data_IF_383032986487
#
_entry.id   IF_383032986487
#
_cell.length_a   1.000
_cell.length_b   1.000
_cell.length_c   1.000
_cell.angle_alpha   90.00
_cell.angle_beta   90.00
_cell.angle_gamma   90.00
#
_symmetry.space_group_name_H-M   'P 1'
#
loop_
_entity.id
_entity.type
_entity.pdbx_description
1 polymer ?
#
# COMPACT_ATOMS: atom_id res chain seq x y z
N UNK A 1 -68.36 -41.62 -25.39
CA UNK A 1 -69.44 -42.73 -25.53
C UNK A 1 -68.78 -44.32 -24.09
N UNK A 2 -69.61 -43.61 -22.97
CA UNK A 2 -69.96 -44.94 -22.23
C UNK A 2 -70.11 -45.91 -22.80
N UNK A 3 -70.67 -47.14 -22.10
CA UNK A 3 -70.71 -47.76 -20.86
C UNK A 3 -70.26 -49.11 -19.88
N UNK A 4 -70.43 -49.59 -18.82
CA UNK A 4 -70.92 -50.63 -18.59
C UNK A 4 -69.81 -51.57 -18.51
N UNK A 5 -69.44 -52.47 -16.86
CA UNK A 5 -70.42 -52.21 -16.03
C UNK A 5 -70.67 -53.57 -15.21
N UNK A 6 -70.33 -54.15 -14.05
CA UNK A 6 -70.95 -55.35 -13.52
C UNK A 6 -71.18 -55.02 -12.03
N UNK A 7 -72.38 -54.89 -11.49
CA UNK A 7 -73.53 -55.23 -10.36
C UNK A 7 -72.52 -56.63 -9.75
N UNK A 8 -72.18 -56.98 -8.95
CA UNK A 8 -72.51 -58.75 -8.48
C UNK A 8 -72.83 -57.92 -6.78
N UNK A 9 -73.31 -59.09 -6.44
CA UNK A 9 -74.67 -58.62 -5.32
C UNK A 9 -73.60 -59.12 -3.61
N UNK A 10 -74.06 -58.49 -2.96
CA UNK A 10 -73.99 -59.35 -1.22
C UNK A 10 -74.63 -60.32 -1.01
N UNK A 11 -73.81 -60.86 -0.26
CA UNK A 11 -74.82 -61.79 0.58
C UNK A 11 -74.35 -61.89 1.76
N UNK A 12 -75.07 -62.06 2.55
CA UNK A 12 -75.16 -61.83 4.79
C UNK A 12 -74.15 -62.98 5.02
N UNK A 13 -73.43 -62.75 5.91
CA UNK A 13 -73.26 -63.55 7.60
C UNK A 13 -72.55 -63.17 8.32
N UNK A 14 -73.71 -62.80 9.44
CA UNK A 14 -73.28 -63.04 10.47
C UNK A 14 -72.35 -63.24 11.76
N UNK A 15 -72.52 -62.34 12.31
CA UNK A 15 -72.21 -62.24 13.84
C UNK A 15 -70.63 -63.03 14.49
N UNK A 16 -69.51 -62.76 14.93
CA UNK A 16 -68.34 -62.83 15.77
C UNK A 16 -67.93 -61.44 16.40
N UNK A 17 -68.58 -61.89 17.76
CA UNK A 17 -67.53 -60.95 18.76
C UNK A 17 -66.20 -61.22 19.05
N UNK A 18 -65.48 -59.91 19.36
CA UNK A 18 -64.42 -59.99 20.28
C UNK A 18 -63.43 -59.08 19.88
N UNK A 19 -63.63 -57.84 21.04
CA UNK A 19 -62.41 -57.05 21.58
C UNK A 19 -61.28 -56.26 21.06
N UNK A 20 -61.97 -54.81 20.60
CA UNK A 20 -60.90 -54.35 20.31
C UNK A 20 -59.64 -54.54 21.22
N UNK A 21 -58.46 -54.38 20.67
CA UNK A 21 -56.94 -54.19 21.71
C UNK A 21 -56.98 -52.35 21.76
N UNK A 22 -57.15 -52.43 22.77
CA UNK A 22 -57.01 -50.78 23.27
C UNK A 22 -55.51 -50.17 23.10
N UNK A 23 -54.92 -48.94 22.09
CA UNK A 23 -53.87 -48.94 21.91
C UNK A 23 -52.98 -47.84 22.87
N UNK A 24 -53.78 -47.46 23.82
CA UNK A 24 -53.40 -45.99 24.46
C UNK A 24 -52.55 -46.82 25.52
N UNK A 25 -51.69 -47.99 26.11
CA UNK A 25 -50.93 -48.14 27.07
C UNK A 25 -49.10 -48.78 26.35
N UNK A 26 -49.44 -48.67 24.58
CA UNK A 26 -47.71 -49.05 23.99
C UNK A 26 -47.08 -47.93 23.72
N UNK A 27 -47.76 -46.37 23.90
CA UNK A 27 -46.86 -45.32 23.69
C UNK A 27 -46.57 -44.17 25.09
N UNK A 28 -46.10 -44.72 25.79
CA UNK A 28 -45.83 -43.87 26.75
C UNK A 28 -44.76 -42.81 26.36
N UNK A 29 -44.84 -41.35 26.44
CA UNK A 29 -44.33 -40.16 26.58
C UNK A 29 -43.00 -40.69 27.43
N UNK A 30 -42.12 -41.08 27.77
CA UNK A 30 -40.93 -40.54 28.79
C UNK A 30 -39.80 -39.88 27.97
N UNK A 31 -40.21 -38.24 28.09
CA UNK A 31 -38.96 -37.49 27.79
C UNK A 31 -38.31 -36.76 29.38
N UNK A 32 -37.21 -37.73 29.47
CA UNK A 32 -36.49 -37.22 30.47
C UNK A 32 -35.05 -36.47 29.75
N UNK A 33 -35.27 -34.99 30.06
CA UNK A 33 -34.50 -33.83 29.71
C UNK A 33 -33.51 -34.10 31.15
N UNK A 34 -31.85 -34.31 30.44
CA UNK A 34 -30.91 -34.50 31.09
C UNK A 34 -30.30 -33.36 31.65
N UNK A 35 -30.00 -32.72 32.89
CA UNK A 35 -30.15 -31.99 33.54
C UNK A 35 -28.28 -32.00 34.15
N UNK A 36 -27.64 -31.57 33.07
CA UNK A 36 -26.28 -31.35 33.21
C UNK A 36 -26.12 -29.81 33.58
N UNK A 37 -25.09 -29.67 35.32
CA UNK A 37 -24.75 -28.40 35.21
C UNK A 37 -23.72 -27.76 34.25
N UNK A 38 -24.65 -26.92 33.70
CA UNK A 38 -23.56 -25.62 32.88
C UNK A 38 -22.60 -24.92 33.35
N UNK A 39 -21.40 -25.29 32.96
CA UNK A 39 -20.14 -24.38 33.71
C UNK A 39 -20.97 -23.58 32.71
N UNK A 40 -21.00 -22.46 34.17
CA UNK A 40 -20.73 -20.79 33.56
C UNK A 40 -19.80 -20.30 33.19
N UNK A 41 -19.53 -20.36 31.94
CA UNK A 41 -19.01 -19.34 31.14
C UNK A 41 -18.49 -17.76 31.85
N UNK A 42 -17.92 -17.93 32.91
CA UNK A 42 -16.90 -16.33 32.89
C UNK A 42 -17.44 -15.79 31.92
N UNK A 43 -18.04 -14.77 32.07
CA UNK A 43 -17.68 -14.05 30.97
C UNK A 43 -17.08 -12.93 30.75
N UNK A 44 -16.08 -13.62 30.20
CA UNK A 44 -14.98 -11.91 29.86
C UNK A 44 -15.35 -11.14 29.33
N UNK A 45 -15.95 -10.04 30.36
CA UNK A 45 -16.33 -8.97 30.32
C UNK A 45 -15.60 -8.16 29.16
N UNK A 46 -16.94 -8.14 28.36
CA UNK A 46 -16.41 -7.44 26.87
C UNK A 46 -16.35 -5.55 27.73
N UNK A 47 -15.33 -5.01 27.88
CA UNK A 47 -15.20 -3.78 28.55
C UNK A 47 -15.52 -2.68 27.28
N UNK A 48 -16.35 -2.40 27.31
CA UNK A 48 -16.16 -0.52 26.40
C UNK A 48 -15.40 0.44 26.49
N UNK A 49 -15.43 0.97 25.27
CA UNK A 49 -14.57 1.64 25.30
C UNK A 49 -14.99 3.11 25.89
N UNK A 50 -13.95 3.55 26.60
CA UNK A 50 -13.95 5.16 27.48
C UNK A 50 -14.11 6.11 26.28
N UNK A 51 -14.96 6.89 26.51
CA UNK A 51 -15.02 8.29 25.82
C UNK A 51 -14.45 9.06 26.20
N UNK A 52 -13.74 9.10 27.47
CA UNK A 52 -12.40 9.95 27.85
C UNK A 52 -11.00 9.57 27.39
N UNK A 53 -10.78 7.62 27.04
CA UNK A 53 -9.73 6.76 26.36
C UNK A 53 -9.17 7.43 25.30
N UNK A 54 -10.69 7.48 24.09
CA UNK A 54 -10.48 7.94 22.98
C UNK A 54 -10.49 9.06 22.78
N UNK A 55 -10.90 10.16 23.73
CA UNK A 55 -10.35 11.96 23.73
C UNK A 55 -8.83 11.55 24.31
N UNK A 56 -8.63 11.11 25.01
CA UNK A 56 -6.90 11.28 25.76
C UNK A 56 -6.28 10.63 24.38
N UNK A 57 -6.63 9.86 23.45
CA UNK A 57 -6.09 8.85 22.08
C UNK A 57 -5.83 10.25 21.40
N UNK A 58 -6.89 10.80 20.82
CA UNK A 58 -6.74 11.67 19.30
C UNK A 58 -6.32 13.20 19.96
N UNK A 59 -6.09 12.82 21.71
CA UNK A 59 -4.94 14.46 21.84
C UNK A 59 -3.76 13.57 21.40
N UNK A 60 -3.25 12.62 21.99
CA UNK A 60 -1.81 12.43 21.48
C UNK A 60 -1.65 12.11 19.83
N UNK A 61 -2.72 12.01 19.62
CA UNK A 61 -2.24 11.70 18.14
C UNK A 61 -1.72 12.76 17.29
N UNK A 62 -3.03 14.00 18.19
CA UNK A 62 -2.86 14.96 17.53
C UNK A 62 -1.87 15.79 17.76
N UNK A 63 -0.90 15.79 18.89
CA UNK A 63 0.21 16.16 19.16
C UNK A 63 1.48 15.87 18.06
N UNK A 64 1.26 14.33 17.59
CA UNK A 64 2.42 13.52 17.64
C UNK A 64 2.39 13.76 15.73
N UNK A 65 1.11 14.02 15.53
CA UNK A 65 0.76 14.10 13.69
C UNK A 65 1.22 16.10 13.31
N UNK A 66 1.37 16.75 14.24
CA UNK A 66 1.59 17.90 14.38
C UNK A 66 3.09 18.16 14.03
N UNK A 67 4.17 17.75 15.17
CA UNK A 67 5.40 17.78 14.60
C UNK A 67 6.16 16.83 13.74
N UNK A 68 5.38 15.50 14.00
CA UNK A 68 5.70 14.58 13.38
C UNK A 68 5.64 14.36 11.75
N UNK A 69 4.39 14.78 11.19
CA UNK A 69 3.96 14.91 9.93
C UNK A 69 5.11 15.91 9.30
N UNK A 70 5.53 16.97 9.16
CA UNK A 70 6.20 18.20 8.70
C UNK A 70 7.32 17.48 8.61
N UNK A 71 8.18 16.72 9.83
CA UNK A 71 9.33 16.00 9.49
C UNK A 71 9.63 15.29 8.62
N UNK A 72 8.81 14.12 9.08
CA UNK A 72 8.75 12.95 7.60
C UNK A 72 8.89 13.54 6.80
N UNK A 73 7.91 14.46 6.07
CA UNK A 73 8.25 15.40 4.43
C UNK A 73 9.45 15.78 4.28
N UNK A 74 10.25 16.63 5.08
CA UNK A 74 11.49 16.97 4.80
C UNK A 74 12.44 16.21 5.08
N UNK A 75 12.00 14.85 5.63
CA UNK A 75 13.16 13.83 5.22
C UNK A 75 13.13 13.07 4.24
N UNK A 76 11.37 12.81 3.89
CA UNK A 76 11.55 11.97 2.86
C UNK A 76 12.44 12.69 1.29
N UNK A 77 11.85 14.32 1.05
CA UNK A 77 12.96 15.05 0.53
C UNK A 77 14.10 15.48 0.71
N UNK A 78 14.91 15.42 1.76
CA UNK A 78 16.35 15.13 1.59
C UNK A 78 17.01 13.76 0.93
N UNK A 79 15.89 12.96 1.27
CA UNK A 79 16.42 11.37 1.07
C UNK A 79 16.15 11.39 -0.80
N UNK A 80 15.59 11.73 -1.29
CA UNK A 80 15.03 12.23 -2.41
C UNK A 80 16.15 12.64 -2.98
N UNK A 81 16.63 14.04 -2.68
CA UNK A 81 17.53 14.65 -2.96
C UNK A 81 18.47 13.95 -3.47
N UNK A 82 19.41 13.03 -2.62
CA UNK A 82 20.36 11.78 -2.76
C UNK A 82 20.48 11.13 -4.17
N UNK A 83 19.36 11.39 -4.50
CA UNK A 83 19.48 10.77 -5.94
C UNK A 83 20.27 11.80 -7.20
N UNK A 84 19.64 13.08 -7.01
CA UNK A 84 20.53 14.00 -7.77
C UNK A 84 21.67 14.18 -7.38
N UNK A 85 21.67 14.34 -6.50
CA UNK A 85 23.67 14.56 -5.67
C UNK A 85 24.39 12.98 -6.15
N UNK A 86 23.94 11.84 -6.05
CA UNK A 86 24.50 10.66 -6.46
C UNK A 86 24.54 10.90 -8.64
N UNK A 87 23.65 11.25 -8.89
CA UNK A 87 23.62 11.79 -10.53
C UNK A 87 24.72 13.05 -10.80
N UNK A 88 24.78 13.49 -10.08
CA UNK A 88 25.59 14.79 -10.19
C UNK A 88 27.15 14.59 -9.90
N UNK A 89 27.45 13.37 -8.89
CA UNK A 89 28.57 13.12 -8.72
C UNK A 89 29.54 12.06 -9.97
N UNK A 90 28.62 11.15 -10.35
CA UNK A 90 28.24 10.36 -11.40
C UNK A 90 28.97 11.11 -12.61
N UNK A 91 28.19 11.79 -13.35
CA UNK A 91 28.64 12.87 -13.91
C UNK A 91 29.70 13.78 -14.35
N UNK A 92 30.03 14.08 -13.06
CA UNK A 92 31.52 15.26 -13.04
C UNK A 92 32.76 13.80 -13.08
N UNK A 93 32.41 12.40 -12.85
CA UNK A 93 33.06 11.49 -12.84
C UNK A 93 33.42 11.06 -14.26
N UNK A 94 31.89 11.20 -14.75
CA UNK A 94 32.45 10.88 -16.45
C UNK A 94 32.91 12.25 -17.49
N UNK A 95 32.54 13.67 -17.11
CA UNK A 95 33.43 14.74 -17.37
C UNK A 95 35.03 14.27 -17.10
N UNK A 96 35.20 13.93 -16.32
CA UNK A 96 36.70 13.31 -15.74
C UNK A 96 37.25 12.15 -16.79
N UNK A 97 36.65 11.55 -17.01
CA UNK A 97 37.07 10.24 -17.76
C UNK A 97 37.15 10.80 -19.61
N UNK A 98 35.78 11.47 -19.80
CA UNK A 98 35.88 11.97 -20.71
C UNK A 98 36.81 13.07 -21.39
N UNK A 99 37.25 13.83 -20.70
CA UNK A 99 38.17 14.37 -20.50
C UNK A 99 39.86 13.76 -20.97
N UNK A 100 39.98 12.50 -20.39
CA UNK A 100 41.10 11.95 -20.58
C UNK A 100 41.22 11.33 -22.20
N UNK A 101 39.97 11.52 -22.66
CA UNK A 101 40.02 10.27 -23.87
C UNK A 101 39.94 11.49 -24.62
N UNK A 102 39.31 12.88 -24.96
CA UNK A 102 39.03 13.33 -25.80
C UNK A 102 39.54 14.91 -25.31
N UNK A 103 40.02 14.73 -24.24
CA UNK A 103 40.95 15.97 -24.09
C UNK A 103 40.32 17.78 -24.11
N UNK A 104 39.09 17.21 -24.01
CA UNK A 104 38.17 18.53 -23.79
C UNK A 104 37.42 18.11 -22.37
N UNK A 105 36.22 18.89 -21.80
CA UNK A 105 35.24 18.99 -21.42
C UNK A 105 33.66 18.93 -22.27
N UNK A 106 32.54 18.06 -21.84
CA UNK A 106 31.12 18.68 -22.71
C UNK A 106 30.20 19.37 -21.75
N UNK A 107 29.42 19.98 -22.94
CA UNK A 107 28.25 21.20 -22.36
C UNK A 107 27.04 19.75 -22.89
N UNK A 108 27.36 18.72 -23.23
CA UNK A 108 25.97 18.06 -23.00
C UNK A 108 26.70 16.80 -22.12
N UNK A 109 25.41 16.47 -21.57
CA UNK A 109 25.69 15.34 -20.89
C UNK A 109 25.11 14.24 -21.11
N UNK A 110 24.59 14.39 -22.08
CA UNK A 110 24.63 12.84 -23.30
C UNK A 110 25.72 11.88 -23.58
N UNK A 111 26.43 12.63 -24.28
CA UNK A 111 27.81 12.59 -24.61
C UNK A 111 28.54 12.36 -23.42
N UNK A 112 28.36 12.11 -22.51
CA UNK A 112 29.38 11.35 -21.67
C UNK A 112 29.11 9.96 -21.36
N UNK A 113 27.74 9.55 -21.75
CA UNK A 113 26.82 8.49 -21.41
C UNK A 113 27.13 7.71 -23.59
N UNK A 114 27.56 8.68 -24.19
CA UNK A 114 27.12 8.17 -25.26
C UNK A 114 26.24 7.96 -26.17
N UNK A 115 25.32 8.71 -25.33
CA UNK A 115 23.98 8.74 -25.83
C UNK A 115 23.40 10.18 -26.56
N UNK A 116 22.03 10.36 -27.20
CA UNK A 116 21.76 11.53 -28.13
C UNK A 116 20.63 11.88 -27.02
N UNK A 117 20.67 13.39 -27.54
CA UNK A 117 19.53 14.21 -25.74
C UNK A 117 20.32 15.86 -25.86
N UNK A 118 19.68 16.21 -24.74
CA UNK A 118 20.45 17.49 -24.01
C UNK A 118 20.86 17.54 -22.48
N UNK A 119 19.40 16.53 -22.16
CA UNK A 119 19.25 16.24 -20.49
C UNK A 119 19.47 14.89 -20.21
N UNK A 120 19.66 14.25 -18.96
CA UNK A 120 19.44 13.39 -18.60
C UNK A 120 18.15 13.05 -17.42
N UNK A 121 17.49 12.19 -17.18
CA UNK A 121 16.74 11.97 -16.64
C UNK A 121 17.68 10.85 -15.46
N UNK A 122 17.25 10.98 -14.66
CA UNK A 122 17.50 10.77 -12.77
C UNK A 122 16.82 9.19 -12.68
N UNK A 123 17.31 7.89 -12.08
CA UNK A 123 16.93 6.89 -11.80
C UNK A 123 15.26 6.34 -11.68
N UNK A 124 15.07 7.13 -10.76
CA UNK A 124 13.87 7.65 -10.63
C UNK A 124 12.58 9.10 -11.05
N UNK A 125 13.58 9.19 -12.02
CA UNK A 125 12.56 10.54 -12.41
C UNK A 125 12.55 11.41 -11.51
N UNK A 126 12.97 11.62 -10.55
CA UNK A 126 13.40 13.03 -9.66
C UNK A 126 13.98 14.15 -10.34
N UNK A 127 15.34 13.99 -10.83
CA UNK A 127 15.95 15.42 -11.68
C UNK A 127 16.21 15.29 -13.53
N UNK A 128 16.08 16.03 -13.45
CA UNK A 128 16.62 16.27 -14.97
C UNK A 128 17.94 16.82 -14.68
N UNK A 129 19.09 15.97 -15.13
CA UNK A 129 20.36 16.79 -14.98
C UNK A 129 20.96 17.41 -16.89
N UNK A 130 21.95 18.63 -16.50
CA UNK A 130 22.45 18.81 -17.68
C UNK A 130 23.78 19.67 -17.27
N UNK A 131 24.60 19.48 -18.20
CA UNK A 131 25.90 20.55 -18.17
C UNK A 131 26.29 21.62 -19.16
N UNK A 132 26.88 22.12 -18.56
CA UNK A 132 27.16 23.29 -19.26
C UNK A 132 28.70 23.98 -18.81
N UNK A 133 29.23 24.32 -20.03
CA UNK A 133 30.75 24.77 -19.70
C UNK A 133 31.19 26.49 -19.08
N UNK A 134 32.60 26.11 -18.43
CA UNK A 134 32.97 27.32 -17.73
C UNK A 134 34.41 27.82 -18.19
N UNK A 135 34.89 29.25 -17.79
CA UNK A 135 35.60 29.53 -18.38
C UNK A 135 36.29 28.81 -20.03
N UNK A 136 35.48 28.78 -20.91
CA UNK A 136 36.07 29.40 -22.11
C UNK A 136 36.23 27.29 -22.60
N UNK A 137 35.22 26.32 -21.88
CA UNK A 137 35.69 24.76 -21.88
C UNK A 137 36.67 24.35 -21.09
N UNK A 138 37.28 24.89 -20.28
CA UNK A 138 38.21 24.63 -18.86
C UNK A 138 37.87 24.09 -18.08
N UNK A 139 36.36 23.97 -17.90
CA UNK A 139 35.54 23.71 -16.44
C UNK A 139 34.29 23.53 -16.95
N UNK A 140 33.61 23.19 -16.32
CA UNK A 140 32.23 22.55 -16.11
C UNK A 140 31.49 22.68 -14.80
N UNK A 141 30.08 23.19 -15.08
CA UNK A 141 29.11 22.60 -14.13
C UNK A 141 28.24 21.88 -14.87
N UNK A 142 27.62 21.15 -13.62
CA UNK A 142 26.53 20.56 -13.90
C UNK A 142 25.21 20.21 -12.81
N UNK A 143 24.65 20.24 -13.31
CA UNK A 143 22.92 21.23 -12.80
C UNK A 143 22.21 19.96 -12.52
N UNK A 144 21.25 19.32 -11.17
CA UNK A 144 19.98 18.76 -11.45
C UNK A 144 18.96 19.42 -11.11
N UNK A 145 18.01 19.09 -11.76
CA UNK A 145 17.01 20.65 -11.71
C UNK A 145 15.72 19.68 -11.41
N UNK A 146 14.81 19.48 -10.50
CA UNK A 146 13.75 18.61 -9.92
C UNK A 146 12.82 18.52 -11.50
N UNK A 147 12.33 17.88 -11.56
CA UNK A 147 11.04 17.18 -12.61
C UNK A 147 9.44 17.81 -11.83
N UNK A 148 9.42 18.76 -12.84
CA UNK A 148 8.19 19.68 -12.56
C UNK A 148 6.88 18.85 -12.45
N UNK A 149 5.76 19.07 -11.39
CA UNK A 149 4.69 18.36 -11.15
C UNK A 149 5.16 16.60 -10.46
N UNK A 150 6.35 16.59 -10.49
CA UNK A 150 7.08 15.40 -9.73
C UNK A 150 6.91 15.43 -7.97
N UNK A 151 7.62 14.33 -7.65
CA UNK A 151 7.60 14.12 -5.97
C UNK A 151 8.66 15.29 -5.47
N UNK A 152 9.44 15.55 -6.03
CA UNK A 152 10.53 17.07 -6.09
C UNK A 152 10.21 18.19 -6.34
N UNK A 153 9.04 18.47 -7.24
CA UNK A 153 8.64 19.71 -7.53
C UNK A 153 8.83 20.50 -6.35
N UNK A 154 9.44 21.76 -6.85
CA UNK A 154 9.71 22.80 -6.11
C UNK A 154 10.62 23.08 -4.65
N UNK A 155 11.84 22.14 -5.06
CA UNK A 155 12.52 21.28 -4.08
C UNK A 155 13.93 22.57 -4.43
N UNK A 156 15.41 22.21 -4.34
CA UNK A 156 16.26 22.98 -4.74
C UNK A 156 17.06 22.35 -6.02
N UNK A 157 17.23 23.36 -7.01
CA UNK A 157 17.94 22.74 -7.93
C UNK A 157 19.52 23.01 -7.22
N UNK A 158 20.02 21.30 -7.32
CA UNK A 158 21.62 21.13 -7.31
C UNK A 158 22.62 21.54 -8.49
N UNK A 159 24.16 21.92 -7.78
CA UNK A 159 24.74 22.10 -8.94
C UNK A 159 25.75 21.41 -8.29
N UNK A 160 26.73 21.05 -9.03
CA UNK A 160 28.73 20.49 -8.76
C UNK A 160 29.55 21.00 -9.98
N UNK A 161 30.04 21.65 -9.89
CA UNK A 161 31.31 22.25 -10.63
C UNK A 161 32.59 20.99 -10.86
N UNK A 162 33.10 21.72 -11.55
CA UNK A 162 34.33 21.00 -11.42
C UNK A 162 36.04 20.98 -10.72
N UNK A 163 35.56 21.98 -10.16
CA UNK A 163 36.30 22.33 -8.39
C UNK A 163 35.71 21.34 -7.08
N UNK A 164 34.73 20.59 -7.48
CA UNK A 164 33.80 19.84 -6.64
C UNK A 164 33.18 21.13 -5.55
N UNK A 165 32.48 22.19 -6.16
CA UNK A 165 31.95 22.85 -5.00
C UNK A 165 30.65 23.16 -5.58
N UNK A 166 29.51 23.07 -4.36
CA UNK A 166 28.27 22.70 -4.26
C UNK A 166 27.47 23.99 -4.10
N UNK A 167 26.00 23.77 -4.84
CA UNK A 167 25.15 24.52 -4.66
C UNK A 167 23.93 24.32 -4.87
N UNK A 168 23.35 24.98 -3.49
CA UNK A 168 23.27 25.64 -2.53
C UNK A 168 23.81 24.93 -1.16
N UNK A 169 24.05 25.33 -0.50
CA UNK A 169 24.84 24.53 0.70
C UNK A 169 23.39 23.78 1.76
N UNK A 170 22.69 24.54 1.87
CA UNK A 170 21.72 23.90 2.72
C UNK A 170 20.98 22.56 1.70
N UNK A 171 21.52 22.44 0.50
CA UNK A 171 20.69 21.18 -0.01
C UNK A 171 21.23 19.91 -0.41
N UNK A 172 23.13 20.10 -0.15
CA UNK A 172 24.03 19.35 -0.12
C UNK A 172 24.61 18.21 1.40
#
# INVERSE_FOLDING_TARGET
MEPIGMKINEPTRNHVMSRAVNWTEVFGTRNRLNKRPLLKLKNILQKGFSLTELLIVVAIIGIIAGVGYPSYLSQAEKTRRTEGKAALTEAAQKQQQFFQERRRYTANVMELYGKTGATMETLKGLYTVSSELTGGGVGFTLTATPVSDGLQDGDFTLTLNHLGQTTPSEAW
#
